data_IF_132174599850
#
_entry.id   IF_132174599850
#
_cell.length_a   1.000
_cell.length_b   1.000
_cell.length_c   1.000
_cell.angle_alpha   90.00
_cell.angle_beta   90.00
_cell.angle_gamma   90.00
#
_symmetry.space_group_name_H-M   'P 1'
#
loop_
_entity.id
_entity.type
_entity.pdbx_description
1 polymer ?
#
# COMPACT_ATOMS: atom_id res chain seq x y z
N UNK A 1 13.01 -7.13 14.55
CA UNK A 1 12.03 -7.10 14.64
C UNK A 1 11.19 -6.65 13.57
N UNK A 2 10.04 -7.54 13.10
CA UNK A 2 9.19 -7.70 12.00
C UNK A 2 7.72 -7.14 12.74
N UNK A 3 6.88 -6.46 11.76
CA UNK A 3 5.64 -6.09 12.28
C UNK A 3 4.57 -6.41 10.93
N UNK A 4 3.59 -6.64 11.58
CA UNK A 4 2.56 -7.76 9.87
C UNK A 4 1.53 -6.64 10.48
N UNK A 5 0.49 -5.64 9.37
CA UNK A 5 -0.51 -5.27 9.71
C UNK A 5 -0.96 -5.28 8.41
N UNK A 6 -2.62 -4.99 8.30
CA UNK A 6 -3.69 -5.17 7.27
C UNK A 6 -3.71 -3.58 6.66
N UNK A 7 -3.93 -3.70 5.72
CA UNK A 7 -4.79 -2.50 5.04
C UNK A 7 -5.87 -2.76 4.37
N UNK A 8 -6.62 -1.23 3.74
CA UNK A 8 -7.92 -1.69 3.01
C UNK A 8 -7.30 -1.53 1.46
N UNK A 9 -6.22 -0.11 1.49
CA UNK A 9 -6.25 -0.16 0.12
C UNK A 9 -4.67 0.63 0.43
N UNK A 10 -4.28 0.43 -0.85
CA UNK A 10 -2.65 1.07 -1.12
C UNK A 10 -2.62 1.70 -2.82
N UNK A 11 -1.92 2.70 -2.48
CA UNK A 11 -2.11 3.95 -4.06
C UNK A 11 -0.67 3.22 -4.52
N UNK A 12 -0.72 3.82 -5.71
CA UNK A 12 1.17 3.69 -6.20
C UNK A 12 2.09 4.23 -5.68
N UNK A 13 1.75 5.30 -4.92
CA UNK A 13 3.10 6.08 -4.30
C UNK A 13 3.60 5.18 -2.86
N UNK A 14 2.48 4.52 -2.70
CA UNK A 14 2.76 3.49 -1.57
C UNK A 14 2.14 3.98 0.14
N UNK A 15 1.06 5.05 -0.73
CA UNK A 15 0.42 5.50 1.13
C UNK A 15 -0.51 4.45 0.90
N UNK A 16 -1.11 4.33 2.37
CA UNK A 16 -1.99 3.05 3.11
C UNK A 16 -3.39 3.97 3.71
N UNK A 17 -4.26 3.38 3.20
CA UNK A 17 -5.46 3.29 3.91
C UNK A 17 -5.82 2.17 4.72
N UNK A 18 -5.57 1.91 6.08
CA UNK A 18 -6.14 1.01 6.75
C UNK A 18 -7.65 1.44 7.91
N UNK A 19 -7.41 2.79 7.40
CA UNK A 19 -9.05 2.99 8.53
C UNK A 19 -9.95 2.50 7.66
N UNK A 20 -10.83 2.07 8.34
CA UNK A 20 -12.26 1.16 7.92
C UNK A 20 -13.17 2.43 8.34
N UNK A 21 -14.01 2.79 7.33
CA UNK A 21 -15.14 3.53 7.04
C UNK A 21 -16.04 3.10 7.75
N UNK A 22 -16.88 3.76 8.44
CA UNK A 22 -17.97 3.48 9.34
C UNK A 22 -17.45 2.79 10.36
N UNK A 23 -18.53 1.54 10.92
CA UNK A 23 -18.97 1.49 12.62
C UNK A 23 -17.39 0.24 12.91
N UNK A 24 -16.88 -0.16 11.60
CA UNK A 24 -15.87 -1.37 11.81
C UNK A 24 -14.37 -0.94 12.44
N UNK A 25 -14.27 0.72 11.86
CA UNK A 25 -13.18 1.46 12.34
C UNK A 25 -12.73 0.99 14.15
N UNK A 26 -12.04 0.52 14.00
CA UNK A 26 -11.60 0.12 16.05
C UNK A 26 -9.87 0.82 15.95
N UNK A 27 -9.44 1.04 16.28
CA UNK A 27 -8.18 1.47 17.08
C UNK A 27 -7.10 2.56 16.47
N UNK A 28 -8.08 3.44 15.62
CA UNK A 28 -7.18 4.51 14.90
C UNK A 28 -5.88 4.13 13.84
N UNK A 29 -5.78 5.41 13.25
CA UNK A 29 -4.54 5.21 12.85
C UNK A 29 -2.79 4.94 13.43
N UNK A 30 -3.12 6.00 14.54
CA UNK A 30 -1.61 5.73 15.67
C UNK A 30 -0.92 4.69 15.99
N UNK A 31 -1.87 3.35 16.05
CA UNK A 31 -1.58 2.10 16.17
C UNK A 31 -0.48 1.47 15.33
N UNK A 32 -1.11 1.85 14.04
CA UNK A 32 -0.59 0.63 13.19
C UNK A 32 0.65 2.00 12.69
N UNK A 33 0.89 3.45 12.80
CA UNK A 33 1.93 4.12 12.41
C UNK A 33 3.18 3.80 13.33
N UNK A 34 2.63 3.15 14.33
CA UNK A 34 3.63 3.16 15.73
C UNK A 34 4.53 1.62 15.72
N UNK A 35 3.44 0.83 15.22
CA UNK A 35 3.80 -0.16 14.53
C UNK A 35 4.43 -0.32 13.19
N UNK A 36 4.72 0.23 12.21
CA UNK A 36 5.43 0.46 11.79
C UNK A 36 6.37 0.96 11.44
N UNK A 37 6.66 2.61 12.75
CA UNK A 37 7.80 3.01 12.99
C UNK A 37 8.83 1.63 13.57
N UNK A 38 8.44 1.43 14.38
CA UNK A 38 8.88 0.12 15.61
C UNK A 38 9.45 -0.61 14.78
N UNK A 39 9.25 -1.39 13.50
CA UNK A 39 9.45 -2.39 12.56
C UNK A 39 10.74 -1.71 11.90
N UNK A 40 10.59 -0.33 11.64
CA UNK A 40 11.58 0.09 10.23
C UNK A 40 12.76 0.55 11.35
N UNK A 41 12.66 0.76 12.57
CA UNK A 41 14.11 1.47 13.59
C UNK A 41 14.71 0.23 14.23
N UNK A 42 14.28 -0.97 14.29
CA UNK A 42 14.94 -2.02 15.12
C UNK A 42 16.08 -2.30 14.04
N UNK A 43 17.60 -2.63 14.60
CA UNK A 43 18.30 -3.34 13.31
C UNK A 43 17.73 -4.48 12.50
N UNK A 44 18.00 -4.62 11.47
CA UNK A 44 17.06 -5.37 10.35
C UNK A 44 15.95 -6.03 10.44
N UNK A 45 15.24 -4.70 10.89
CA UNK A 45 13.60 -4.59 11.23
C UNK A 45 12.84 -4.33 9.94
N UNK A 46 11.75 -4.58 9.58
CA UNK A 46 10.76 -4.69 8.56
C UNK A 46 9.54 -4.80 9.12
N UNK A 47 8.86 -3.86 8.42
CA UNK A 47 7.46 -3.93 8.41
C UNK A 47 6.64 -3.70 7.37
N UNK A 48 5.42 -4.88 7.57
CA UNK A 48 5.16 -5.65 6.77
C UNK A 48 3.38 -5.07 6.85
N UNK A 49 3.00 -4.72 5.77
CA UNK A 49 1.77 -4.31 5.19
C UNK A 49 1.18 -5.83 4.17
N UNK A 50 0.14 -6.33 4.85
CA UNK A 50 -0.26 -7.63 4.27
C UNK A 50 -1.72 -7.03 3.38
N UNK A 51 -2.02 -7.09 2.27
CA UNK A 51 -3.80 -7.02 2.26
C UNK A 51 -3.71 -8.42 0.74
N UNK A 52 -5.28 -8.44 0.71
CA UNK A 52 -5.35 -9.47 -0.03
C UNK A 52 -5.30 -7.97 -1.75
N UNK A 53 -5.10 -8.98 -3.07
CA UNK A 53 -5.15 -7.82 -4.00
C UNK A 53 -6.20 -7.59 -4.43
N UNK A 54 -7.33 -8.01 -3.69
CA UNK A 54 -9.07 -7.50 -4.79
C UNK A 54 -9.88 -7.64 -3.64
N UNK A 55 -11.23 -7.05 -3.64
CA UNK A 55 -12.21 -7.04 -2.42
C UNK A 55 -13.05 -7.56 -3.37
N UNK A 56 -14.44 -7.69 -2.91
CA UNK A 56 -15.86 -7.85 -3.89
C UNK A 56 -15.90 -9.25 -4.82
N UNK A 57 -14.97 -10.04 -4.42
CA UNK A 57 -15.30 -11.29 -5.32
C UNK A 57 -14.48 -11.05 -6.30
N UNK A 58 -13.46 -10.25 -6.33
CA UNK A 58 -12.20 -9.82 -7.19
C UNK A 58 -12.76 -8.85 -8.92
N UNK A 59 -13.96 -7.81 -8.06
CA UNK A 59 -14.37 -6.23 -8.54
C UNK A 59 -13.37 -5.79 -8.75
N UNK A 60 -12.96 -5.47 -7.67
CA UNK A 60 -12.23 -4.54 -6.76
C UNK A 60 -10.68 -4.60 -6.49
N UNK A 61 -10.14 -3.65 -7.08
CA UNK A 61 -8.68 -3.62 -6.84
C UNK A 61 -8.58 -2.62 -5.62
N UNK A 62 -7.51 -3.58 -4.74
CA UNK A 62 -6.95 -3.08 -3.68
C UNK A 62 -5.95 -2.29 -3.47
N UNK A 63 -5.19 -2.48 -4.36
CA UNK A 63 -3.97 -1.57 -5.37
C UNK A 63 -4.65 -0.29 -6.02
N UNK A 64 -4.41 0.66 -6.04
CA UNK A 64 -5.08 1.67 -6.64
C UNK A 64 -4.28 2.56 -6.73
N UNK A 65 -4.93 3.65 -7.92
CA UNK A 65 -4.17 4.82 -8.84
C UNK A 65 -4.53 5.81 -7.16
N UNK A 66 -5.51 6.23 -6.67
CA UNK A 66 -5.55 7.21 -5.58
C UNK A 66 -6.70 6.21 -4.26
N UNK A 67 -6.19 6.34 -3.09
CA UNK A 67 -6.60 6.21 -2.37
C UNK A 67 -8.10 6.56 -2.30
N UNK A 68 -9.40 5.82 -1.85
CA UNK A 68 -10.51 6.32 -2.20
C UNK A 68 -10.98 7.03 -0.19
N UNK A 69 -10.39 6.84 0.66
CA UNK A 69 -10.09 6.85 1.70
C UNK A 69 -9.15 7.60 2.19
N UNK A 70 -9.29 8.02 3.55
CA UNK A 70 -7.85 8.48 4.44
C UNK A 70 -6.32 7.73 4.47
N UNK A 71 -5.30 8.58 4.39
CA UNK A 71 -3.58 7.95 4.60
C UNK A 71 -4.05 7.77 5.76
N UNK A 72 -3.67 6.68 6.01
CA UNK A 72 -2.98 6.30 7.72
C UNK A 72 -2.01 5.68 8.13
N UNK A 73 -0.70 5.42 6.86
CA UNK A 73 0.26 5.35 6.50
C UNK A 73 1.00 6.48 5.85
N UNK A 74 1.58 7.25 5.87
CA UNK A 74 2.51 7.88 4.90
C UNK A 74 3.41 7.64 4.18
N UNK A 75 3.61 7.76 2.73
CA UNK A 75 4.55 7.09 2.09
C UNK A 75 6.33 6.61 2.35
N UNK A 76 5.89 7.65 3.09
CA UNK A 76 7.38 7.57 4.05
C UNK A 76 7.84 7.01 4.80
N UNK A 77 6.55 6.45 5.54
CA UNK A 77 6.73 5.76 6.50
C UNK A 77 6.20 3.86 6.49
N UNK A 78 5.97 3.68 4.88
CA UNK A 78 5.76 2.34 4.33
C UNK A 78 7.10 1.56 3.98
N UNK A 79 7.34 0.43 4.33
CA UNK A 79 8.46 -0.41 4.02
C UNK A 79 8.20 -1.29 2.89
N UNK A 80 7.24 -2.52 3.31
CA UNK A 80 6.81 -3.83 2.45
C UNK A 80 5.43 -3.95 2.16
N UNK A 81 4.89 -4.00 0.88
CA UNK A 81 3.56 -4.63 1.00
C UNK A 81 3.66 -5.40 0.61
N UNK A 82 2.96 -6.41 0.64
CA UNK A 82 2.67 -7.77 0.24
C UNK A 82 1.03 -8.21 0.03
N UNK A 83 0.75 -8.83 -0.72
CA UNK A 83 -0.31 -9.64 -1.84
C UNK A 83 -0.07 -10.86 -1.80
N UNK A 84 -1.11 -11.38 -2.41
CA UNK A 84 -0.86 -12.60 -2.56
C UNK A 84 -0.08 -13.06 -4.01
N UNK A 85 -0.14 -12.09 -4.66
CA UNK A 85 1.08 -11.65 -6.06
C UNK A 85 2.57 -11.75 -5.37
N UNK A 86 3.00 -11.16 -4.21
CA UNK A 86 4.24 -11.14 -4.22
C UNK A 86 4.12 -10.35 -3.24
N UNK A 87 5.83 -9.70 -3.15
CA UNK A 87 6.00 -8.50 -1.82
C UNK A 87 6.71 -7.28 -2.80
N UNK A 88 6.17 -5.84 -2.55
CA UNK A 88 6.59 -4.69 -3.26
C UNK A 88 7.61 -3.97 -2.34
N UNK A 89 8.81 -4.30 -1.77
CA UNK A 89 9.94 -3.29 -1.64
C UNK A 89 10.23 -2.15 -1.67
N UNK A 90 9.30 -0.91 -0.66
CA UNK A 90 8.95 0.55 -1.17
C UNK A 90 10.16 1.28 -0.41
N UNK A 91 10.90 1.09 0.62
CA UNK A 91 11.90 1.87 1.51
C UNK A 91 12.63 1.79 0.86
N UNK A 92 13.15 3.25 0.48
CA UNK A 92 14.27 4.07 -0.17
C UNK A 92 14.07 4.31 -2.00
N UNK A 93 12.88 3.91 -2.52
CA UNK A 93 12.64 3.58 -3.85
C UNK A 93 11.99 5.08 -4.10
N UNK A 94 12.84 5.23 -5.34
CA UNK A 94 11.86 6.51 -6.04
C UNK A 94 9.96 6.37 -6.49
N UNK A 95 9.46 7.40 -6.81
CA UNK A 95 8.21 6.81 -6.82
C UNK A 95 7.69 5.97 -7.97
N UNK A 96 8.96 6.21 -9.24
CA UNK A 96 8.14 5.47 -10.07
C UNK A 96 8.80 4.72 -9.57
N UNK A 97 9.98 4.01 -9.33
CA UNK A 97 9.87 1.87 -8.80
C UNK A 97 8.93 1.90 -7.75
N UNK A 98 8.37 2.10 -6.82
CA UNK A 98 7.05 2.54 -5.72
C UNK A 98 6.28 1.80 -6.82
N UNK A 99 5.88 2.44 -8.38
CA UNK A 99 4.77 2.29 -8.60
C UNK A 99 5.08 1.21 -9.86
N UNK A 100 5.74 0.65 -9.96
CA UNK A 100 6.43 -0.09 -10.75
C UNK A 100 6.58 -1.80 -10.20
N UNK A 101 6.37 -1.62 -8.41
CA UNK A 101 6.77 -2.98 -7.71
C UNK A 101 5.18 -2.57 -7.41
N UNK A 102 4.45 -1.91 -7.23
CA UNK A 102 2.95 -2.17 -6.67
C UNK A 102 2.25 -2.84 -7.47
N UNK A 103 2.43 -2.31 -9.06
CA UNK A 103 1.52 -3.12 -9.73
C UNK A 103 2.22 -4.27 -10.13
N UNK A 104 3.48 -4.65 -10.02
CA UNK A 104 3.48 -5.90 -9.72
C UNK A 104 2.95 -7.28 -9.07
N UNK A 105 2.31 -6.58 -7.99
CA UNK A 105 1.84 -7.16 -6.85
C UNK A 105 0.38 -7.15 -7.16
N UNK A 106 -0.50 -6.29 -7.90
CA UNK A 106 -1.67 -5.92 -7.88
C UNK A 106 -1.87 -6.93 -8.71
N UNK A 107 -3.68 -7.44 -9.00
CA UNK A 107 -3.69 -8.29 -9.70
C UNK A 107 -3.89 -8.37 -10.86
N UNK A 108 -3.98 -9.30 -11.91
CA UNK A 108 -3.66 -9.12 -13.26
C UNK A 108 -4.16 -8.47 -14.07
N UNK A 109 -5.94 -8.51 -13.66
CA UNK A 109 -6.75 -8.12 -14.30
C UNK A 109 -7.00 -6.85 -14.32
N UNK A 110 -5.72 -6.01 -13.26
CA UNK A 110 -5.97 -4.79 -12.77
C UNK A 110 -4.51 -4.22 -13.32
N UNK A 111 -3.75 -4.70 -13.68
CA UNK A 111 -2.29 -3.92 -14.09
C UNK A 111 -2.34 -3.38 -15.15
N UNK A 112 -3.17 -3.18 -16.36
CA UNK A 112 -3.07 -2.89 -17.57
C UNK A 112 -4.31 -1.21 -17.24
N UNK A 113 -5.04 -1.11 -16.07
CA UNK A 113 -5.56 -0.02 -15.98
C UNK A 113 -4.74 0.65 -15.27
N UNK A 114 -4.20 0.18 -14.26
CA UNK A 114 -2.74 0.65 -13.27
C UNK A 114 -2.05 1.50 -14.04
N UNK A 115 -1.42 0.64 -14.80
CA UNK A 115 -0.17 0.64 -15.76
C UNK A 115 -0.85 2.62 -16.49
N UNK A 116 -2.21 2.89 -16.94
CA UNK A 116 -2.16 3.45 -17.76
C UNK A 116 -2.57 4.54 -16.64
N UNK A 117 -3.26 4.72 -15.61
CA UNK A 117 -3.48 5.20 -14.67
C UNK A 117 -1.89 6.26 -13.95
N UNK A 118 -0.83 5.37 -14.08
CA UNK A 118 0.68 5.83 -13.60
C UNK A 118 1.25 6.81 -14.84
N UNK A 119 0.92 6.39 -15.79
CA UNK A 119 1.34 6.63 -16.85
C UNK A 119 0.87 8.55 -17.15
N UNK A 120 -0.24 8.45 -16.76
CA UNK A 120 -1.22 9.62 -16.83
C UNK A 120 -0.63 10.80 -15.62
N UNK A 121 -0.67 10.05 -14.67
CA UNK A 121 -0.15 10.78 -13.45
C UNK A 121 1.18 11.51 -13.91
N UNK A 122 2.55 10.58 -14.25
CA UNK A 122 4.10 10.97 -14.36
C UNK A 122 3.75 12.18 -16.05
N UNK A 123 2.97 11.71 -16.75
CA UNK A 123 2.68 12.96 -17.91
C UNK A 123 1.93 14.16 -17.00
N UNK A 124 1.66 14.65 -16.10
CA UNK A 124 0.74 15.41 -15.61
C UNK A 124 1.66 16.15 -14.53
N UNK A 125 2.69 15.55 -13.97
CA UNK A 125 3.67 15.96 -13.25
C UNK A 125 3.50 15.83 -11.66
N UNK A 126 2.14 14.32 -11.57
CA UNK A 126 1.96 14.83 -9.98
C UNK A 126 2.84 13.56 -9.01
#
# INVERSE_FOLDING_TARGET
>A
LVTINSALEVDLTGQVNAAQSGAAYMGGTGGQVDFVRAGMRSPDGHSLIALASTAKGGTLSKIVATLAGPVTTARTEVDVIVTEFGAAELRGQSLAERTRRLIAIAHPDFREELDRAAHTIRTRGV
#
